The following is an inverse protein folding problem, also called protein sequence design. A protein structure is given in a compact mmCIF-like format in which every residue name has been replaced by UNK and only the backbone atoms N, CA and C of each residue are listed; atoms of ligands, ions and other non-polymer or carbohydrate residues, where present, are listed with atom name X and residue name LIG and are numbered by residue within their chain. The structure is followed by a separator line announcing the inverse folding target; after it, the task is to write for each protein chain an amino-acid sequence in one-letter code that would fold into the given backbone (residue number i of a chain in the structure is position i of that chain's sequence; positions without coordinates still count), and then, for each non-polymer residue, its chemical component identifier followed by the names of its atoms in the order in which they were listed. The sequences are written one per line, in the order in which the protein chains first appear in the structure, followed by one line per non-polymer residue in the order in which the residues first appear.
data_IF_409605785134
#
_entry.id   IF_409605785134
#
_cell.length_a   1.000
_cell.length_b   1.000
_cell.length_c   1.000
_cell.angle_alpha   90.00
_cell.angle_beta   90.00
_cell.angle_gamma   90.00
#
_symmetry.space_group_name_H-M   'P 1'
#
loop_
_entity.id
_entity.type
_entity.pdbx_description
1 polymer ?
#
# COMPACT_ATOMS: atom_id res chain seq x y z
N UNK A 1 -23.66 -7.33 -9.19
CA UNK A 1 -22.60 -6.19 -8.41
C UNK A 1 -21.78 -6.95 -8.40
N UNK A 2 -20.23 -6.71 -8.15
CA UNK A 2 -19.43 -7.17 -7.87
C UNK A 2 -19.02 -6.93 -6.30
N UNK A 3 -19.43 -7.54 -5.41
CA UNK A 3 -18.41 -8.04 -4.22
C UNK A 3 -17.18 -7.86 -4.02
N UNK A 4 -16.26 -6.15 -4.24
CA UNK A 4 -15.05 -6.58 -4.11
C UNK A 4 -14.29 -7.22 -2.61
N UNK A 5 -14.63 -8.26 -2.76
CA UNK A 5 -14.21 -9.09 -1.70
C UNK A 5 -12.98 -9.74 -1.52
N UNK A 6 -12.32 -9.06 -0.24
CA UNK A 6 -10.73 -9.26 -0.53
C UNK A 6 -10.36 -10.62 -0.29
N UNK A 7 -10.54 -11.27 -1.46
CA UNK A 7 -10.18 -13.03 -1.40
C UNK A 7 -8.91 -13.42 -0.86
N UNK A 8 -7.89 -12.76 -0.03
CA UNK A 8 -6.98 -12.97 0.35
C UNK A 8 -6.23 -11.80 0.64
N UNK A 9 -5.70 -12.03 2.40
CA UNK A 9 -5.49 -10.92 3.06
C UNK A 9 -3.45 -11.13 2.42
N UNK A 10 -3.04 -12.06 2.52
CA UNK A 10 -1.66 -12.12 2.30
C UNK A 10 -1.56 -12.52 0.44
N UNK A 11 -0.85 -11.30 -0.26
CA UNK A 11 -0.87 -11.67 -1.25
C UNK A 11 0.19 -11.66 -2.08
N UNK A 12 1.37 -11.68 -1.06
CA UNK A 12 2.94 -11.73 -1.42
C UNK A 12 3.84 -12.81 -1.14
N UNK A 13 4.65 -13.23 -1.45
CA UNK A 13 5.66 -13.79 -0.54
C UNK A 13 6.76 -13.49 0.12
N UNK A 14 7.00 -14.25 1.14
CA UNK A 14 8.34 -13.33 2.20
C UNK A 14 9.30 -14.36 1.36
N UNK A 15 9.90 -14.51 0.39
CA UNK A 15 10.91 -14.94 -0.58
C UNK A 15 11.32 -14.38 -1.74
N UNK A 16 10.08 -13.20 -2.10
CA UNK A 16 10.34 -12.30 -3.43
C UNK A 16 9.59 -11.01 -2.96
N UNK A 17 9.92 -10.24 -3.45
CA UNK A 17 9.50 -8.46 -3.56
C UNK A 17 8.01 -8.39 -3.70
N UNK A 18 7.48 -7.70 -3.14
CA UNK A 18 6.23 -7.62 -2.92
C UNK A 18 5.58 -6.89 -4.50
N UNK A 19 4.48 -7.50 -5.04
CA UNK A 19 4.67 -7.63 -6.50
C UNK A 19 2.97 -6.94 -6.08
N UNK A 20 2.38 -7.13 -5.30
CA UNK A 20 1.17 -6.37 -5.10
C UNK A 20 0.47 -5.68 -3.88
N UNK A 21 -0.41 -4.99 -4.05
CA UNK A 21 -0.87 -4.64 -2.63
C UNK A 21 -2.56 -4.48 -2.78
N UNK A 22 -2.89 -4.57 -1.51
CA UNK A 22 -4.64 -3.76 -1.50
C UNK A 22 -4.52 -2.00 -0.98
N UNK A 23 -5.23 -1.62 -2.04
CA UNK A 23 -5.49 -0.17 -2.56
C UNK A 23 -7.05 0.33 -1.60
N UNK A 24 -6.81 1.12 -1.31
CA UNK A 24 -8.42 1.37 -0.39
C UNK A 24 -8.60 2.40 -1.20
N UNK A 25 -9.95 2.16 -2.37
CA UNK A 25 -10.87 3.22 -3.24
C UNK A 25 -11.97 4.08 -1.99
N UNK A 26 -11.67 5.21 -1.98
CA UNK A 26 -12.54 6.20 -1.06
C UNK A 26 -13.59 6.72 -1.64
N UNK A 27 -13.80 6.59 -3.12
CA UNK A 27 -15.00 6.96 -3.80
C UNK A 27 -16.32 5.44 -3.75
N UNK A 28 -15.79 4.95 -3.93
CA UNK A 28 -16.72 3.32 -3.80
C UNK A 28 -16.42 2.42 -2.56
N UNK A 29 -15.62 3.08 -1.33
CA UNK A 29 -14.83 2.45 -0.15
C UNK A 29 -14.46 0.96 -0.35
N UNK A 30 -13.98 0.44 -1.76
CA UNK A 30 -13.64 -1.02 -2.05
C UNK A 30 -12.13 -0.63 -1.82
N UNK A 31 -11.25 -2.22 -1.82
CA UNK A 31 -10.28 -2.47 -2.14
C UNK A 31 -9.77 -3.20 -3.22
N UNK A 32 -9.11 -2.76 -3.65
CA UNK A 32 -8.54 -3.21 -5.19
C UNK A 32 -6.85 -3.24 -5.17
N UNK A 33 -6.97 -4.76 -5.45
CA UNK A 33 -5.44 -5.38 -5.75
C UNK A 33 -4.53 -4.64 -6.83
N UNK A 34 -3.99 -3.67 -6.19
CA UNK A 34 -3.09 -2.87 -7.19
C UNK A 34 -1.70 -3.84 -7.35
N UNK A 35 -1.44 -3.77 -8.85
CA UNK A 35 0.23 -4.44 -9.18
C UNK A 35 0.99 -3.24 -8.43
N UNK A 36 2.81 -3.74 -8.03
CA UNK A 36 3.86 -3.00 -7.73
C UNK A 36 3.90 -3.25 -6.36
N UNK A 37 4.97 -2.78 -5.37
CA UNK A 37 5.08 -2.64 -4.42
C UNK A 37 4.78 -1.67 -4.05
N UNK A 38 4.03 -1.79 -2.66
CA UNK A 38 3.66 -0.27 -1.82
C UNK A 38 4.24 0.79 -1.36
N UNK A 39 3.92 1.77 -2.06
CA UNK A 39 4.94 2.88 -1.64
C UNK A 39 5.44 3.18 -0.13
N UNK A 40 6.35 3.67 0.31
CA UNK A 40 6.89 3.96 1.74
C UNK A 40 6.03 4.79 2.34
N UNK A 41 5.82 4.40 3.63
CA UNK A 41 4.90 5.88 4.07
C UNK A 41 4.23 5.56 5.49
N UNK A 42 3.47 6.26 5.82
CA UNK A 42 2.71 6.29 7.25
C UNK A 42 1.55 6.93 7.33
N UNK A 43 0.65 6.76 7.88
CA UNK A 43 -1.05 7.43 7.77
C UNK A 43 -1.19 8.12 8.96
N UNK A 44 -1.47 9.41 8.67
CA UNK A 44 -1.66 10.02 9.65
C UNK A 44 -3.51 10.30 9.53
N UNK A 45 -4.34 10.85 10.90
CA UNK A 45 -5.32 10.97 10.72
C UNK A 45 -5.86 12.19 10.35
N UNK A 46 -6.96 12.00 9.78
CA UNK A 46 -7.13 13.50 9.07
C UNK A 46 -7.50 14.46 10.14
N UNK A 47 -7.25 15.60 9.95
CA UNK A 47 -7.24 16.54 11.20
C UNK A 47 -8.79 17.57 11.74
N UNK A 48 -8.98 16.98 12.74
CA UNK A 48 -10.11 17.45 13.34
C UNK A 48 -11.22 15.99 12.78
N UNK A 49 -11.47 14.92 12.33
CA UNK A 49 -11.87 13.97 12.46
C UNK A 49 -12.12 13.12 14.03
N UNK A 50 -13.31 13.18 13.87
CA UNK A 50 -13.69 12.19 14.76
C UNK A 50 -14.57 10.83 14.57
N UNK A 51 -14.45 10.69 13.36
CA UNK A 51 -14.98 9.12 13.19
C UNK A 51 -14.14 8.01 13.07
N UNK A 52 -14.79 7.46 13.30
CA UNK A 52 -13.93 5.63 13.66
C UNK A 52 -13.22 5.30 12.03
N UNK A 53 -13.90 5.43 10.98
CA UNK A 53 -13.77 4.91 10.02
C UNK A 53 -12.67 5.94 8.89
N UNK A 54 -12.42 6.90 10.22
CA UNK A 54 -11.12 7.83 8.94
C UNK A 54 -10.45 6.93 8.40
N UNK A 55 -9.96 7.15 6.68
CA UNK A 55 -9.00 6.69 6.38
C UNK A 55 -7.78 7.30 6.17
N UNK A 56 -7.53 8.55 7.07
CA UNK A 56 -6.75 9.50 7.05
C UNK A 56 -6.26 9.90 6.04
N UNK A 57 -4.69 10.30 5.95
CA UNK A 57 -3.69 11.36 5.11
C UNK A 57 -2.35 9.76 4.60
N UNK A 58 -1.91 9.30 3.94
CA UNK A 58 -1.00 8.84 3.33
C UNK A 58 0.14 9.77 3.33
N UNK A 59 1.43 9.65 4.07
CA UNK A 59 2.01 10.64 3.62
C UNK A 59 3.51 9.72 3.17
N UNK A 60 3.53 9.82 2.49
CA UNK A 60 5.25 9.44 1.87
C UNK A 60 6.37 9.33 2.03
N UNK A 61 7.27 8.80 2.20
CA UNK A 61 9.00 8.60 2.42
C UNK A 61 9.53 8.01 1.26
N UNK A 62 9.46 9.62 0.60
CA UNK A 62 10.38 9.75 -0.99
C UNK A 62 11.10 8.91 -0.92
N UNK A 63 12.62 9.27 0.10
CA UNK A 63 13.95 8.99 0.22
C UNK A 63 13.69 7.29 0.54
N UNK A 64 12.82 6.30 1.25
CA UNK A 64 12.63 4.95 0.85
C UNK A 64 12.66 4.88 -0.41
N UNK A 65 11.78 5.20 -0.83
CA UNK A 65 11.30 4.54 -2.69
C UNK A 65 12.65 4.81 -3.48
N UNK A 66 13.31 5.93 -3.07
CA UNK A 66 14.51 6.24 -3.70
C UNK A 66 16.20 4.96 -3.53
N UNK A 67 16.12 5.08 -2.50
CA UNK A 67 16.99 3.89 -2.26
C UNK A 67 16.18 2.34 -2.74
N UNK A 68 15.47 1.85 -2.84
CA UNK A 68 14.82 0.62 -2.84
C UNK A 68 15.57 0.11 -4.07
N UNK A 69 15.41 0.38 -5.57
CA UNK A 69 15.97 0.29 -6.92
C UNK A 69 17.48 0.11 -6.44
N UNK A 70 18.19 0.66 -5.66
CA UNK A 70 19.98 0.87 -5.29
C UNK A 70 20.20 -0.48 -4.40
N UNK A 71 18.85 -1.21 -3.66
CA UNK A 71 19.42 -2.06 -2.64
C UNK A 71 19.24 -3.30 -3.67
N UNK A 72 18.01 -3.28 -4.88
CA UNK A 72 17.87 -3.98 -5.62
C UNK A 72 19.04 -4.56 -6.51
N UNK A 73 19.49 -3.22 -7.07
CA UNK A 73 20.77 -3.42 -7.68
C UNK A 73 22.16 -4.29 -7.30
N UNK A 74 22.55 -3.50 -5.95
CA UNK A 74 23.68 -3.67 -4.97
C UNK A 74 23.18 -5.69 -5.00
N UNK A 75 21.82 -6.70 -4.59
CA UNK A 75 21.51 -7.52 -4.52
C UNK A 75 21.72 -8.68 -5.96
N UNK A 76 21.52 -7.94 -7.03
CA UNK A 76 22.01 -8.51 -8.44
C UNK A 76 23.05 -8.49 -8.78
N UNK A 77 24.10 -7.88 -8.25
CA UNK A 77 25.27 -8.22 -8.40
C UNK A 77 25.98 -8.92 -7.72
#
# INVERSE_FOLDING_TARGET
MPSATIDRLIVNSPYEEPKYHWRYDRETRTFDLAEGRRPAGYVVATPGSKSFDDPGIFIEIPLVNQIRPRVKAWREA
#
